data_IF_594214942196
#
_entry.id   IF_594214942196
#
_cell.length_a   1.000
_cell.length_b   1.000
_cell.length_c   1.000
_cell.angle_alpha   90.00
_cell.angle_beta   90.00
_cell.angle_gamma   90.00
#
_symmetry.space_group_name_H-M   'P 1'
#
loop_
_entity.id
_entity.type
_entity.pdbx_description
1 polymer ?
#
# COMPACT_ATOMS: atom_id res chain seq x y z
N UNK A 1 8.70 -23.28 -40.46
CA UNK A 1 8.00 -22.25 -39.64
C UNK A 1 6.80 -21.66 -39.88
N UNK A 2 5.82 -21.37 -39.93
CA UNK A 2 4.88 -21.05 -40.59
C UNK A 2 4.55 -20.32 -39.71
N UNK A 3 5.31 -18.92 -39.59
CA UNK A 3 5.17 -17.33 -39.68
C UNK A 3 3.76 -16.81 -38.84
N UNK A 4 2.57 -17.42 -39.36
CA UNK A 4 2.22 -17.02 -38.91
C UNK A 4 1.46 -17.53 -37.22
N UNK A 5 1.32 -18.83 -37.12
CA UNK A 5 1.14 -19.63 -36.00
C UNK A 5 2.26 -18.97 -34.87
N UNK A 6 3.71 -18.56 -35.55
CA UNK A 6 4.41 -18.36 -34.31
C UNK A 6 3.64 -16.77 -33.75
N UNK A 7 3.43 -16.20 -34.65
CA UNK A 7 3.12 -14.58 -34.61
C UNK A 7 1.83 -14.54 -33.53
N UNK A 8 1.01 -15.55 -33.88
CA UNK A 8 -0.47 -16.00 -32.88
C UNK A 8 0.11 -16.25 -31.56
N UNK A 9 1.24 -17.01 -31.60
CA UNK A 9 1.94 -17.37 -30.14
C UNK A 9 2.20 -16.20 -29.52
N UNK A 10 3.17 -15.35 -29.77
CA UNK A 10 3.75 -13.85 -29.32
C UNK A 10 2.19 -13.19 -28.66
N UNK A 11 1.27 -12.78 -30.06
CA UNK A 11 -0.06 -11.96 -29.45
C UNK A 11 -0.80 -13.06 -28.28
N UNK A 12 -0.67 -14.14 -28.04
CA UNK A 12 -1.39 -15.20 -26.73
C UNK A 12 -0.55 -14.83 -25.63
N UNK A 13 0.84 -14.75 -25.84
CA UNK A 13 1.38 -14.10 -24.63
C UNK A 13 1.55 -12.63 -24.07
N UNK A 14 1.25 -11.52 -25.30
CA UNK A 14 0.95 -10.74 -24.98
C UNK A 14 -0.01 -10.24 -24.06
N UNK A 15 -0.62 -10.73 -24.75
CA UNK A 15 -2.60 -11.01 -23.84
C UNK A 15 -2.64 -11.67 -22.37
N UNK A 16 -1.97 -12.64 -22.29
CA UNK A 16 -1.58 -13.45 -21.04
C UNK A 16 -0.64 -12.25 -19.99
N UNK A 17 0.50 -11.76 -20.81
CA UNK A 17 0.98 -11.03 -19.47
C UNK A 17 0.49 -9.20 -19.70
N UNK A 18 -0.78 -9.01 -20.46
CA UNK A 18 -1.18 -7.94 -19.65
C UNK A 18 -2.09 -8.37 -18.55
N UNK A 19 -2.65 -9.73 -18.13
CA UNK A 19 -3.57 -9.63 -17.50
C UNK A 19 -2.94 -10.43 -16.02
N UNK A 20 -1.41 -11.41 -16.20
CA UNK A 20 -0.19 -11.00 -15.76
C UNK A 20 0.04 -9.66 -14.89
N UNK A 21 -0.26 -8.71 -15.24
CA UNK A 21 0.37 -7.90 -14.59
C UNK A 21 -0.34 -7.15 -13.77
N UNK A 22 -1.62 -7.59 -13.16
CA UNK A 22 -2.16 -7.39 -12.03
C UNK A 22 -1.45 -7.86 -10.95
N UNK A 23 -0.81 -9.11 -11.30
CA UNK A 23 0.13 -10.06 -9.91
C UNK A 23 1.49 -9.94 -11.16
N UNK A 24 2.51 -9.35 -10.44
CA UNK A 24 3.39 -9.20 -11.52
C UNK A 24 4.77 -10.02 -11.11
N UNK A 25 4.52 -11.11 -10.02
CA UNK A 25 5.19 -11.89 -9.62
C UNK A 25 5.21 -13.27 -10.41
N UNK A 26 4.10 -13.51 -11.10
CA UNK A 26 3.44 -14.33 -11.82
C UNK A 26 4.33 -14.12 -13.05
N UNK A 27 4.72 -13.18 -13.44
CA UNK A 27 5.28 -13.08 -14.88
C UNK A 27 7.02 -13.66 -15.22
N UNK A 28 7.64 -14.29 -13.87
CA UNK A 28 8.83 -14.79 -13.58
C UNK A 28 8.31 -16.75 -14.49
N UNK A 29 7.25 -17.05 -13.67
CA UNK A 29 7.06 -18.18 -14.29
C UNK A 29 6.72 -18.25 -15.73
N UNK A 30 5.57 -17.40 -16.24
CA UNK A 30 5.16 -17.28 -17.41
C UNK A 30 6.04 -17.05 -18.46
N UNK A 31 7.50 -16.19 -18.62
CA UNK A 31 7.46 -15.76 -19.80
C UNK A 31 8.93 -16.69 -20.17
N UNK A 32 9.57 -17.16 -18.71
CA UNK A 32 10.53 -18.34 -18.75
C UNK A 32 9.78 -19.83 -19.51
N UNK A 33 8.69 -20.27 -19.08
CA UNK A 33 7.84 -21.47 -19.37
C UNK A 33 7.53 -21.00 -21.29
N UNK A 34 6.94 -20.32 -21.59
CA UNK A 34 6.91 -19.87 -22.56
C UNK A 34 8.43 -19.64 -23.31
N UNK A 35 9.67 -19.30 -23.34
CA UNK A 35 10.64 -19.34 -23.98
C UNK A 35 11.45 -20.68 -24.19
N UNK A 36 11.36 -20.97 -23.02
CA UNK A 36 11.45 -23.01 -23.05
C UNK A 36 10.75 -23.86 -24.09
N UNK A 37 9.21 -23.17 -24.29
CA UNK A 37 8.85 -23.94 -25.10
C UNK A 37 8.80 -23.83 -26.59
N UNK A 38 9.29 -22.60 -26.42
CA UNK A 38 9.64 -21.87 -28.13
C UNK A 38 11.02 -22.13 -28.11
N UNK A 39 11.84 -22.85 -27.57
CA UNK A 39 13.45 -23.56 -27.58
C UNK A 39 12.70 -24.64 -28.19
N UNK A 40 12.01 -25.35 -27.15
CA UNK A 40 12.48 -27.09 -27.49
C UNK A 40 10.99 -27.37 -28.76
N UNK A 41 10.41 -26.35 -29.38
CA UNK A 41 9.82 -26.58 -30.23
C UNK A 41 10.70 -26.21 -31.52
N UNK A 42 11.49 -25.19 -31.59
CA UNK A 42 12.69 -24.67 -32.35
C UNK A 42 13.57 -25.60 -32.77
N UNK A 43 14.05 -25.98 -31.49
CA UNK A 43 14.89 -27.35 -31.83
C UNK A 43 14.57 -28.56 -32.56
N UNK A 44 13.58 -28.93 -32.05
CA UNK A 44 12.71 -30.09 -32.94
C UNK A 44 12.78 -29.84 -34.53
N UNK A 45 12.08 -28.46 -34.51
CA UNK A 45 12.17 -28.34 -36.00
C UNK A 45 13.29 -27.78 -36.97
N UNK A 46 14.47 -27.41 -36.27
CA UNK A 46 15.48 -27.14 -36.89
C UNK A 46 16.56 -28.65 -37.36
N UNK A 47 16.11 -29.57 -36.37
CA UNK A 47 16.45 -30.79 -36.39
C UNK A 47 15.77 -31.20 -37.73
N UNK A 48 14.58 -31.60 -38.19
CA UNK A 48 13.63 -32.64 -38.79
C UNK A 48 14.13 -31.54 -40.51
N UNK A 49 14.33 -29.93 -40.67
CA UNK A 49 14.84 -29.24 -41.60
C UNK A 49 15.72 -30.27 -42.31
N UNK A 50 16.78 -30.14 -41.62
CA UNK A 50 18.49 -30.56 -41.83
C UNK A 50 18.52 -32.43 -41.79
N UNK A 51 17.68 -33.14 -41.17
CA UNK A 51 17.32 -34.21 -41.39
C UNK A 51 17.71 -34.81 -42.92
N UNK A 52 18.40 -35.50 -43.76
CA UNK A 52 18.22 -36.41 -44.92
C UNK A 52 18.10 -37.23 -44.94
N UNK A 53 17.39 -38.10 -43.21
CA UNK A 53 16.62 -39.36 -43.93
C UNK A 53 15.24 -39.40 -43.75
N UNK A 54 14.60 -37.92 -43.98
CA UNK A 54 13.24 -37.53 -44.28
C UNK A 54 13.15 -37.18 -45.33
N UNK A 55 12.05 -37.55 -46.41
CA UNK A 55 11.00 -36.86 -47.39
C UNK A 55 10.87 -35.36 -46.85
N UNK A 56 10.86 -34.47 -48.13
CA UNK A 56 10.50 -33.65 -48.49
C UNK A 56 8.99 -33.21 -47.94
N UNK A 57 7.90 -34.27 -48.05
CA UNK A 57 6.84 -34.26 -47.37
C UNK A 57 6.91 -34.17 -45.76
N UNK A 58 7.50 -35.26 -45.50
CA UNK A 58 7.74 -35.84 -43.93
C UNK A 58 8.43 -34.40 -43.11
N UNK A 59 9.68 -33.76 -43.38
CA UNK A 59 9.63 -32.64 -43.21
C UNK A 59 9.00 -31.36 -42.94
N UNK A 60 8.33 -30.93 -43.92
CA UNK A 60 7.06 -30.26 -43.91
C UNK A 60 5.91 -30.05 -42.67
N UNK A 61 5.65 -31.76 -42.79
CA UNK A 61 4.44 -32.37 -42.03
C UNK A 61 5.19 -32.32 -40.71
N UNK A 62 6.50 -32.55 -40.14
CA UNK A 62 6.92 -32.16 -38.79
C UNK A 62 7.02 -30.59 -38.70
N UNK A 63 7.57 -29.86 -39.55
CA UNK A 63 7.31 -28.00 -39.45
C UNK A 63 5.73 -28.11 -38.94
N UNK A 64 4.88 -28.26 -39.87
CA UNK A 64 3.70 -27.87 -39.25
C UNK A 64 2.87 -28.64 -37.88
N UNK A 65 2.96 -29.73 -37.74
CA UNK A 65 3.19 -30.05 -36.50
C UNK A 65 3.95 -29.31 -35.47
N UNK A 66 4.73 -29.07 -35.11
CA UNK A 66 5.96 -28.04 -34.43
C UNK A 66 5.00 -26.98 -34.30
N UNK A 67 4.48 -26.18 -35.40
CA UNK A 67 3.97 -24.85 -35.10
C UNK A 67 2.78 -25.00 -34.63
N UNK A 68 2.24 -26.06 -35.06
CA UNK A 68 0.25 -26.25 -33.92
C UNK A 68 0.79 -26.55 -32.36
N UNK A 69 1.34 -27.61 -32.54
CA UNK A 69 2.21 -28.10 -31.06
C UNK A 69 2.37 -27.35 -30.18
N UNK A 70 3.34 -25.97 -30.81
CA UNK A 70 3.29 -24.99 -29.94
C UNK A 70 2.73 -24.05 -29.81
N UNK A 71 1.62 -23.42 -30.19
CA UNK A 71 0.40 -22.76 -30.21
C UNK A 71 -0.71 -23.80 -29.01
N UNK A 72 -0.77 -24.41 -29.50
CA UNK A 72 -1.73 -25.44 -28.31
C UNK A 72 -1.02 -25.45 -26.92
N UNK A 73 0.36 -25.90 -26.76
CA UNK A 73 1.34 -26.54 -25.81
C UNK A 73 0.73 -24.74 -24.53
N UNK A 74 1.56 -23.40 -25.87
CA UNK A 74 1.31 -22.15 -25.24
C UNK A 74 0.15 -21.89 -24.62
N UNK A 75 -1.07 -21.98 -25.24
CA UNK A 75 -2.44 -21.40 -25.37
C UNK A 75 -2.61 -22.11 -23.45
N UNK A 76 -2.42 -23.50 -23.56
CA UNK A 76 -2.85 -24.59 -22.53
C UNK A 76 -1.86 -24.04 -21.28
N UNK A 77 -0.82 -23.80 -21.52
CA UNK A 77 0.28 -23.31 -20.11
C UNK A 77 -0.10 -22.17 -19.63
N UNK A 78 -0.78 -21.21 -21.14
CA UNK A 78 -0.80 -19.42 -20.23
C UNK A 78 -2.42 -19.36 -19.53
N UNK A 79 -3.59 -20.59 -20.00
CA UNK A 79 -4.46 -20.81 -19.66
C UNK A 79 -4.17 -20.97 -18.31
N UNK A 80 -3.72 -22.33 -17.66
CA UNK A 80 -3.49 -22.84 -16.66
C UNK A 80 -2.47 -21.54 -15.67
N UNK A 81 -1.91 -21.21 -15.76
CA UNK A 81 -1.27 -20.09 -15.42
C UNK A 81 -2.10 -18.83 -15.01
N UNK A 82 -2.65 -18.75 -15.64
CA UNK A 82 -4.41 -17.57 -15.47
C UNK A 82 -5.52 -18.34 -14.58
N UNK A 83 -5.81 -19.22 -14.65
CA UNK A 83 -6.32 -20.08 -13.43
C UNK A 83 -5.96 -20.21 -12.55
N UNK A 84 -4.37 -20.86 -12.41
CA UNK A 84 -3.99 -20.84 -11.00
C UNK A 84 -4.00 -19.25 -10.26
N UNK A 85 -3.34 -18.63 -11.00
CA UNK A 85 -3.27 -17.40 -10.46
C UNK A 85 -4.96 -16.43 -9.67
N UNK A 86 -5.65 -16.55 -10.56
CA UNK A 86 -7.00 -16.02 -10.52
C UNK A 86 -7.81 -17.45 -9.18
N UNK A 87 -7.62 -18.65 -8.76
CA UNK A 87 -6.97 -18.82 -7.75
C UNK A 87 -6.38 -18.55 -6.51
N UNK A 88 -5.22 -17.81 -6.33
CA UNK A 88 -5.11 -17.96 -5.36
C UNK A 88 -5.30 -15.64 -5.30
N UNK A 89 -5.67 -15.13 -6.21
CA UNK A 89 -5.24 -14.13 -6.33
C UNK A 89 -6.61 -13.60 -7.22
N UNK A 90 -7.81 -13.15 -6.76
CA UNK A 90 -8.85 -13.32 -7.97
C UNK A 90 -8.66 -11.59 -8.84
N UNK A 91 -8.08 -12.44 -9.80
CA UNK A 91 -7.63 -10.62 -11.43
C UNK A 91 -9.02 -11.11 -12.33
N UNK A 92 -10.14 -11.57 -12.07
CA UNK A 92 -11.63 -11.31 -12.89
C UNK A 92 -12.48 -11.41 -11.82
N UNK A 93 -13.46 -10.79 -13.29
CA UNK A 93 -14.97 -10.60 -12.50
C UNK A 93 -15.38 -9.87 -10.80
N UNK A 94 -16.39 -10.09 -10.19
CA UNK A 94 -16.45 -8.81 -9.38
C UNK A 94 -15.63 -8.92 -7.75
N UNK A 95 -15.44 -10.54 -8.05
CA UNK A 95 -14.26 -10.68 -6.97
C UNK A 95 -13.15 -9.57 -6.99
N UNK A 96 -12.69 -9.34 -7.89
CA UNK A 96 -11.32 -8.62 -7.87
C UNK A 96 -11.91 -7.56 -8.08
N UNK A 97 -12.69 -6.75 -8.33
CA UNK A 97 -13.42 -5.07 -8.25
C UNK A 97 -13.75 -5.14 -6.73
N UNK A 98 -14.34 -6.32 -5.72
CA UNK A 98 -14.04 -5.97 -4.22
C UNK A 98 -13.25 -6.24 -3.83
N UNK A 99 -12.16 -6.97 -4.13
CA UNK A 99 -10.65 -6.75 -3.57
C UNK A 99 -10.76 -5.10 -3.21
N UNK A 100 -10.14 -4.60 -4.88
CA UNK A 100 -9.90 -2.97 -5.19
C UNK A 100 -10.56 -1.89 -4.07
N UNK A 101 -11.75 -2.24 -3.82
CA UNK A 101 -12.64 -1.20 -3.43
C UNK A 101 -12.17 -1.36 -1.62
N UNK A 102 -11.77 -2.88 -1.56
CA UNK A 102 -11.69 -3.04 -0.10
C UNK A 102 -10.60 -2.29 0.50
N UNK A 103 -8.77 -2.33 -0.71
CA UNK A 103 -8.20 -1.81 -0.16
C UNK A 103 -8.14 -0.23 -0.58
N UNK A 104 -9.06 0.17 -1.11
CA UNK A 104 -8.54 1.61 -1.26
C UNK A 104 -9.79 2.40 0.09
N UNK A 105 -10.85 1.68 0.11
CA UNK A 105 -11.51 2.10 1.75
C UNK A 105 -10.43 1.68 2.70
N UNK A 106 -9.50 0.65 2.65
CA UNK A 106 -8.74 0.47 3.48
C UNK A 106 -7.09 1.56 4.14
N UNK A 107 -6.87 1.78 2.34
CA UNK A 107 -6.10 3.22 2.60
C UNK A 107 -6.81 4.38 2.66
N UNK A 108 -7.89 4.90 2.54
CA UNK A 108 -8.83 5.77 3.01
C UNK A 108 -8.88 6.39 4.64
N UNK A 109 -9.08 4.41 5.02
CA UNK A 109 -9.22 4.71 6.86
C UNK A 109 -7.90 5.17 7.34
N UNK A 110 -6.93 4.67 6.97
CA UNK A 110 -5.42 4.44 7.35
C UNK A 110 -5.05 5.74 6.95
N UNK A 111 -5.39 7.06 5.72
CA UNK A 111 -4.73 8.40 5.70
C UNK A 111 -6.14 9.31 6.81
N UNK A 112 -7.16 8.90 6.72
CA UNK A 112 -8.14 9.61 7.79
C UNK A 112 -7.64 9.56 8.87
N UNK A 113 -7.42 8.10 9.45
CA UNK A 113 -6.54 7.87 10.96
C UNK A 113 -5.27 8.49 11.22
N UNK A 114 -4.47 8.67 10.16
CA UNK A 114 -3.36 9.68 10.15
C UNK A 114 -3.75 11.19 9.69
N UNK A 115 -4.64 11.63 9.60
CA UNK A 115 -5.12 12.64 9.38
C UNK A 115 -5.82 13.48 10.84
N UNK A 116 -6.65 12.50 11.36
CA UNK A 116 -6.73 12.48 12.76
C UNK A 116 -5.94 13.01 13.52
N UNK A 117 -4.76 12.39 13.76
CA UNK A 117 -3.40 12.28 14.46
C UNK A 117 -2.66 13.52 14.44
N UNK A 118 -2.38 13.39 13.14
CA UNK A 118 -1.81 14.81 12.79
C UNK A 118 -2.12 15.71 13.20
N UNK A 119 -3.51 16.36 13.08
CA UNK A 119 -4.59 17.05 13.78
C UNK A 119 -4.53 17.13 15.36
N UNK A 120 -4.82 15.87 16.03
CA UNK A 120 -4.45 15.77 17.17
C UNK A 120 -3.00 16.72 17.75
N UNK A 121 -1.60 16.30 17.20
CA UNK A 121 -0.64 16.43 17.82
C UNK A 121 -0.68 18.01 17.10
N UNK A 122 -1.06 18.57 16.15
CA UNK A 122 -1.06 19.99 15.57
C UNK A 122 -1.94 20.33 16.66
N UNK A 123 -3.21 20.42 17.14
CA UNK A 123 -3.87 21.26 18.24
C UNK A 123 -2.79 20.95 19.43
N UNK A 124 -2.88 19.72 20.21
CA UNK A 124 -1.70 19.36 21.31
C UNK A 124 -0.18 20.59 21.62
N UNK A 125 0.46 20.63 20.57
CA UNK A 125 1.68 21.02 19.92
C UNK A 125 1.37 22.93 20.30
N UNK A 126 0.37 23.31 19.53
CA UNK A 126 -0.13 24.41 19.68
C UNK A 126 -0.31 25.20 20.76
N UNK A 127 -1.32 23.71 21.62
CA UNK A 127 -1.64 24.41 23.11
C UNK A 127 -0.08 24.48 24.15
N UNK A 128 0.78 23.82 24.11
CA UNK A 128 2.21 23.41 24.24
C UNK A 128 2.82 25.15 24.60
N UNK A 129 2.69 25.01 22.86
CA UNK A 129 3.40 26.30 22.66
C UNK A 129 2.59 27.45 23.14
N UNK A 130 1.62 27.60 23.42
CA UNK A 130 0.67 28.67 24.17
C UNK A 130 0.95 28.52 25.69
N UNK A 131 0.79 27.59 26.27
CA UNK A 131 1.17 27.73 27.80
C UNK A 131 2.67 28.01 27.86
N UNK A 132 3.56 27.32 27.50
CA UNK A 132 5.24 28.29 26.93
C UNK A 132 4.83 29.47 27.10
N UNK A 133 4.34 30.48 26.47
CA UNK A 133 4.38 32.03 26.65
C UNK A 133 4.21 32.37 28.00
N UNK A 134 3.12 31.93 28.79
CA UNK A 134 3.34 32.30 30.27
C UNK A 134 3.73 31.85 31.42
N UNK A 135 4.63 30.95 31.21
CA UNK A 135 5.34 30.70 32.21
C UNK A 135 7.01 31.47 32.51
N UNK A 136 7.06 31.60 33.45
CA UNK A 136 8.36 32.49 33.80
C UNK A 136 9.52 31.66 33.01
N UNK A 137 10.11 30.26 33.26
CA UNK A 137 10.76 29.34 31.93
C UNK A 137 10.36 28.49 31.42
N UNK A 138 9.76 28.90 30.04
CA UNK A 138 9.29 28.50 29.11
C UNK A 138 10.00 27.27 28.78
N UNK A 139 11.37 26.79 28.91
CA UNK A 139 12.71 26.13 28.57
C UNK A 139 12.27 24.73 29.55
N UNK A 140 12.41 24.82 30.91
CA UNK A 140 11.89 23.57 31.27
C UNK A 140 10.47 22.93 31.73
N UNK A 141 9.42 23.82 31.08
CA UNK A 141 8.41 23.49 30.75
C UNK A 141 8.23 21.64 30.61
N UNK A 142 7.57 20.77 31.13
CA UNK A 142 7.40 19.74 31.20
C UNK A 142 5.95 19.35 31.03
N UNK A 143 5.06 18.99 30.37
CA UNK A 143 3.56 18.55 29.70
C UNK A 143 3.35 17.20 29.79
N UNK A 144 2.37 17.01 31.05
CA UNK A 144 1.57 16.02 31.20
C UNK A 144 0.42 15.35 30.51
N UNK A 145 -0.57 14.66 30.73
CA UNK A 145 -2.13 14.17 31.00
C UNK A 145 -2.39 14.82 29.29
N UNK A 146 -2.40 15.21 28.44
CA UNK A 146 -2.83 15.84 27.57
C UNK A 146 -4.05 15.31 26.87
N UNK A 147 -5.30 15.87 26.70
CA UNK A 147 -6.28 15.48 26.37
C UNK A 147 -7.24 16.38 25.37
N UNK A 148 -7.91 16.15 24.47
CA UNK A 148 -9.12 17.18 23.75
C UNK A 148 -9.99 17.32 24.99
N UNK A 149 -10.30 18.35 24.88
CA UNK A 149 -11.83 18.77 25.71
C UNK A 149 -12.55 19.49 24.87
N UNK A 150 -13.81 20.03 25.46
CA UNK A 150 -15.02 20.28 24.67
C UNK A 150 -14.26 21.63 23.98
N UNK A 151 -15.08 22.09 23.24
CA UNK A 151 -14.97 23.37 22.37
C UNK A 151 -13.52 23.52 21.71
N UNK A 152 -12.76 22.35 21.61
CA UNK A 152 -11.73 22.46 20.95
C UNK A 152 -10.75 22.76 22.23
N UNK A 153 -10.70 22.68 23.07
CA UNK A 153 -9.70 23.06 24.16
C UNK A 153 -8.74 21.26 24.31
N UNK A 154 -7.26 21.97 24.65
CA UNK A 154 -6.40 20.80 24.98
C UNK A 154 -6.11 21.06 26.85
N UNK A 155 -6.30 20.38 27.32
CA UNK A 155 -6.20 19.92 28.74
C UNK A 155 -4.95 19.21 28.89
N UNK A 156 -4.22 19.71 30.30
CA UNK A 156 -3.77 18.49 30.36
C UNK A 156 -2.50 19.29 32.30
N UNK A 157 -1.34 18.45 32.09
CA UNK A 157 -0.79 19.26 33.34
C UNK A 157 0.84 19.81 32.80
N UNK A 158 1.40 20.94 33.27
CA UNK A 158 2.54 21.26 33.03
C UNK A 158 3.09 21.94 34.25
N UNK A 159 4.42 21.72 34.47
CA UNK A 159 5.14 21.56 35.79
C UNK A 159 7.06 22.66 35.01
N UNK A 160 6.78 23.61 35.95
CA UNK A 160 7.99 24.62 35.60
C UNK A 160 9.00 24.88 36.48
N UNK A 161 10.32 25.30 36.09
CA UNK A 161 10.71 25.94 37.04
C UNK A 161 9.97 27.64 37.29
N UNK A 162 10.37 28.22 38.68
CA UNK A 162 9.58 29.58 39.21
C UNK A 162 10.36 30.44 39.26
N UNK A 163 10.74 31.47 39.26
CA UNK A 163 11.48 32.96 39.66
C UNK A 163 12.97 32.08 40.20
N UNK A 164 12.64 31.45 41.17
CA UNK A 164 14.16 31.02 41.81
C UNK A 164 14.58 29.46 41.59
N UNK A 165 14.32 29.34 40.37
CA UNK A 165 15.04 28.00 39.63
C UNK A 165 14.85 26.56 39.70
N UNK A 166 13.17 26.86 41.12
CA UNK A 166 12.67 25.57 41.09
C UNK A 166 11.65 24.78 40.43
N UNK A 167 11.17 23.53 40.50
CA UNK A 167 9.96 23.11 40.16
C UNK A 167 8.89 23.32 41.60
N UNK A 168 7.50 24.12 41.11
CA UNK A 168 6.70 23.86 41.77
C UNK A 168 5.42 22.74 42.01
N UNK A 169 5.99 21.74 40.83
CA UNK A 169 4.69 20.57 41.40
C UNK A 169 3.86 20.88 39.85
N UNK A 170 2.96 20.12 39.66
CA UNK A 170 2.30 19.51 38.28
C UNK A 170 1.02 20.54 38.50
N UNK A 171 0.91 21.71 37.60
CA UNK A 171 -0.40 22.58 37.21
C UNK A 171 -1.01 22.23 36.43
N UNK A 172 -2.84 22.19 36.33
CA UNK A 172 -3.45 22.41 35.31
C UNK A 172 -3.53 23.40 34.46
N UNK A 173 -3.27 22.63 33.07
CA UNK A 173 -3.37 23.89 32.19
C UNK A 173 -4.70 23.45 30.73
N UNK A 174 -5.09 24.87 30.76
CA UNK A 174 -6.72 24.96 29.54
C UNK A 174 -5.58 25.40 28.85
N UNK A 175 -5.87 25.07 27.57
CA UNK A 175 -5.84 25.56 26.05
C UNK A 175 -7.05 26.07 24.66
N UNK A 176 -7.37 27.18 24.36
CA UNK A 176 -8.22 27.11 23.80
C UNK A 176 -7.94 28.33 22.50
N UNK A 177 -7.80 27.76 21.07
CA UNK A 177 -7.44 28.77 20.06
C UNK A 177 -6.08 29.68 20.09
N UNK A 178 -4.80 28.85 20.49
CA UNK A 178 -4.12 29.83 21.10
C UNK A 178 -3.73 30.73 22.26
N UNK A 179 -4.28 30.68 23.12
CA UNK A 179 -4.56 31.33 24.19
C UNK A 179 -4.51 30.05 25.45
N UNK A 180 -4.08 30.41 26.59
CA UNK A 180 -3.64 29.33 27.76
C UNK A 180 -4.41 29.87 29.27
N UNK A 181 -4.61 29.19 29.97
CA UNK A 181 -5.14 29.30 31.22
C UNK A 181 -4.25 28.44 32.22
N UNK A 182 -3.04 28.90 33.03
CA UNK A 182 -2.85 27.84 34.71
C UNK A 182 -3.89 28.03 35.20
N UNK A 183 -3.71 26.80 35.96
CA UNK A 183 -4.24 26.83 37.22
C UNK A 183 -3.92 27.35 38.52
N UNK A 184 -4.38 28.87 38.60
CA UNK A 184 -4.26 29.91 39.68
C UNK A 184 -4.85 29.61 41.05
N UNK A 185 -5.77 28.39 41.15
CA UNK A 185 -6.33 27.58 42.58
C UNK A 185 -7.94 29.09 42.46
N UNK A 186 -7.92 29.73 41.44
CA UNK A 186 -9.16 30.55 41.35
C UNK A 186 -10.64 29.81 41.25
N UNK A 187 -11.72 30.20 41.31
CA UNK A 187 -13.35 29.85 41.03
C UNK A 187 -13.35 29.53 39.44
N UNK A 188 -12.64 30.91 39.08
CA UNK A 188 -13.38 30.92 37.23
C UNK A 188 -12.25 29.93 36.89
N UNK A 189 -11.03 29.14 37.28
CA UNK A 189 -10.20 28.13 36.55
C UNK A 189 -11.26 27.02 36.69
N UNK A 190 -11.98 26.76 38.21
CA UNK A 190 -12.02 25.14 38.41
C UNK A 190 -12.99 25.29 37.59
N UNK A 191 -14.17 26.33 37.28
CA UNK A 191 -15.81 26.32 36.45
C UNK A 191 -15.35 25.80 35.01
N UNK A 192 -13.96 26.44 34.19
CA UNK A 192 -13.43 26.42 32.92
C UNK A 192 -12.72 25.02 32.83
N UNK A 193 -11.93 24.73 33.90
CA UNK A 193 -11.74 23.05 33.75
C UNK A 193 -12.96 22.05 33.81
N UNK A 194 -14.11 22.01 35.19
CA UNK A 194 -15.35 21.21 34.87
C UNK A 194 -15.96 21.64 33.58
N UNK A 195 -16.02 22.73 32.90
CA UNK A 195 -16.90 22.89 31.90
C UNK A 195 -16.10 22.71 30.63
N UNK A 196 -14.98 22.40 30.38
CA UNK A 196 -14.07 22.26 29.31
C UNK A 196 -13.07 20.77 29.03
N UNK A 197 -13.06 20.17 30.56
CA UNK A 197 -11.87 19.39 30.25
C UNK A 197 -12.69 17.86 30.71
N UNK A 198 -13.61 17.93 31.60
CA UNK A 198 -14.37 16.77 32.09
C UNK A 198 -15.45 16.65 31.79
#
# INVERSE_FOLDING_TARGET
MNKILVALGFFVLVATCAFALREPETLFFIIPTFIFIGWLFAKIAEKAKYNTRLSKAEQNGTLRFCAIAFLTVTLISNGGYLYWINSLTPIFGDEYTNRLQREENKKKAEQYEQSLRMEEFRKTSSAKESVKKTLKDSSSAKFSGEKSGRDGAVCGYVNAKNSFGAYAGDSRYISISGRSLIDDGSIEFKENWERLCI
#
